data_IF_519398068240
#
_entry.id   IF_519398068240
#
_cell.length_a   1.000
_cell.length_b   1.000
_cell.length_c   1.000
_cell.angle_alpha   90.00
_cell.angle_beta   90.00
_cell.angle_gamma   90.00
#
_symmetry.space_group_name_H-M   'P 1'
#
loop_
_entity.id
_entity.type
_entity.pdbx_description
1 polymer ?
#
# COMPACT_ATOMS: atom_id res chain seq x y z
N UNK A 1 -12.06 -10.27 -10.27
CA UNK A 1 -11.62 -10.51 -11.84
C UNK A 1 -10.15 -9.89 -11.85
N UNK A 2 -8.80 -10.55 -11.81
CA UNK A 2 -7.88 -10.26 -11.74
C UNK A 2 -7.48 -9.13 -12.50
N UNK A 3 -6.81 -8.21 -12.20
CA UNK A 3 -6.12 -7.51 -14.06
C UNK A 3 -5.07 -8.53 -13.70
N UNK A 4 -5.20 -9.12 -15.36
CA UNK A 4 -4.33 -9.76 -15.96
C UNK A 4 -2.70 -9.43 -15.80
N UNK A 5 -1.92 -9.79 -15.12
CA UNK A 5 -0.75 -9.24 -14.82
C UNK A 5 0.40 -9.56 -15.84
N UNK A 6 0.93 -8.86 -16.44
CA UNK A 6 1.68 -9.64 -18.16
C UNK A 6 3.01 -9.81 -17.75
N UNK A 7 2.69 -11.29 -16.62
CA UNK A 7 4.04 -11.65 -16.80
C UNK A 7 4.74 -12.18 -17.89
N UNK A 8 5.92 -11.77 -18.07
CA UNK A 8 6.83 -12.26 -19.35
C UNK A 8 7.49 -13.33 -18.70
N UNK A 9 7.98 -14.06 -19.98
CA UNK A 9 8.70 -15.26 -19.54
C UNK A 9 10.27 -14.81 -18.82
N UNK A 10 9.73 -16.02 -17.78
CA UNK A 10 10.99 -15.87 -17.06
C UNK A 10 12.88 -16.33 -17.76
N UNK A 11 13.74 -15.64 -17.18
CA UNK A 11 14.90 -15.70 -17.12
C UNK A 11 15.91 -16.37 -16.57
N UNK A 12 16.96 -17.09 -17.03
CA UNK A 12 17.78 -18.11 -15.94
C UNK A 12 19.13 -17.33 -16.36
N UNK A 13 19.37 -17.31 -15.00
CA UNK A 13 20.69 -16.36 -14.47
C UNK A 13 21.13 -16.97 -12.81
N UNK A 14 22.81 -16.90 -13.28
CA UNK A 14 23.57 -16.91 -11.87
C UNK A 14 23.58 -15.73 -10.71
N UNK A 15 23.40 -16.20 -9.42
CA UNK A 15 23.33 -15.10 -8.36
C UNK A 15 24.92 -14.78 -8.12
N UNK A 16 25.58 -13.09 -8.36
CA UNK A 16 26.54 -13.26 -8.48
C UNK A 16 27.03 -12.45 -6.92
N UNK A 17 25.77 -11.65 -6.50
CA UNK A 17 25.93 -11.25 -5.34
C UNK A 17 25.13 -11.37 -4.35
N UNK A 18 24.59 -11.61 -3.25
CA UNK A 18 23.55 -12.23 -2.38
C UNK A 18 24.54 -11.41 -0.68
N UNK A 19 22.84 -10.81 -0.60
CA UNK A 19 23.55 -10.42 1.53
C UNK A 19 24.07 -8.89 1.74
N UNK A 20 24.63 -8.21 0.33
CA UNK A 20 24.83 -6.65 0.29
C UNK A 20 23.79 -5.85 0.53
N UNK A 21 22.61 -6.11 0.24
CA UNK A 21 21.34 -4.93 0.42
C UNK A 21 20.00 -5.99 1.16
N UNK A 22 19.27 -5.39 1.46
CA UNK A 22 18.23 -5.97 2.00
C UNK A 22 16.99 -6.50 0.70
N UNK A 23 16.65 -7.83 1.08
CA UNK A 23 15.73 -8.42 0.07
C UNK A 23 16.11 -8.36 -1.37
N UNK A 24 17.53 -8.13 -1.82
CA UNK A 24 17.90 -7.78 -2.67
C UNK A 24 19.40 -8.65 -3.71
N UNK A 25 19.13 -8.96 -4.60
CA UNK A 25 20.31 -10.26 -5.08
C UNK A 25 20.57 -9.24 -6.66
N UNK A 26 21.72 -9.33 -6.83
CA UNK A 26 22.53 -9.25 -7.92
C UNK A 26 22.30 -10.36 -9.03
N UNK A 27 22.14 -10.37 -10.04
CA UNK A 27 21.74 -11.84 -10.88
C UNK A 27 22.03 -11.60 -12.14
N UNK A 28 23.32 -12.37 -12.91
CA UNK A 28 23.84 -12.20 -14.03
C UNK A 28 23.02 -13.26 -14.92
N UNK A 29 22.26 -12.90 -16.21
CA UNK A 29 21.65 -13.19 -17.42
C UNK A 29 22.42 -13.32 -18.77
N UNK A 30 22.72 -14.20 -19.19
CA UNK A 30 23.38 -14.39 -20.61
C UNK A 30 22.79 -14.06 -21.59
N UNK A 31 22.70 -13.57 -22.33
CA UNK A 31 21.93 -12.50 -23.85
C UNK A 31 22.84 -13.28 -24.89
N UNK A 32 22.13 -13.66 -26.02
CA UNK A 32 22.66 -13.61 -27.61
C UNK A 32 22.55 -12.58 -28.14
N UNK A 33 23.37 -12.25 -28.89
CA UNK A 33 23.56 -11.18 -29.86
C UNK A 33 24.14 -11.46 -30.90
N UNK A 34 23.43 -10.78 -31.85
CA UNK A 34 24.56 -11.24 -33.36
C UNK A 34 24.78 -10.27 -33.93
N UNK A 35 25.66 -10.05 -34.09
CA UNK A 35 27.26 -9.21 -33.94
C UNK A 35 27.04 -9.33 -35.66
N UNK A 36 26.66 -7.92 -36.44
CA UNK A 36 26.67 -7.77 -37.79
C UNK A 36 27.58 -7.94 -38.56
N UNK A 37 28.66 -7.14 -37.93
CA UNK A 37 30.09 -7.54 -39.02
C UNK A 37 30.81 -8.92 -38.79
N UNK A 38 30.38 -9.44 -37.26
CA UNK A 38 31.20 -10.85 -37.64
C UNK A 38 30.02 -11.73 -37.74
N UNK A 39 29.05 -11.33 -38.12
CA UNK A 39 28.23 -12.88 -38.66
C UNK A 39 28.17 -13.73 -37.46
N UNK A 40 28.26 -13.54 -36.80
CA UNK A 40 28.36 -14.77 -35.19
C UNK A 40 27.50 -13.93 -33.99
N UNK A 41 26.83 -14.84 -33.56
CA UNK A 41 25.94 -14.76 -32.04
C UNK A 41 27.17 -14.74 -31.22
N UNK A 42 27.24 -14.02 -30.17
CA UNK A 42 28.19 -13.84 -28.53
C UNK A 42 27.35 -13.78 -27.99
N UNK A 43 27.42 -14.34 -26.31
CA UNK A 43 27.33 -13.90 -25.40
C UNK A 43 27.37 -12.52 -24.50
N UNK A 44 26.83 -12.02 -24.52
CA UNK A 44 26.56 -10.54 -23.83
C UNK A 44 26.06 -10.67 -22.28
N UNK A 45 26.91 -10.63 -21.46
CA UNK A 45 26.25 -10.95 -19.87
C UNK A 45 25.62 -9.26 -19.52
N UNK A 46 24.53 -9.57 -19.04
CA UNK A 46 23.42 -8.57 -18.47
C UNK A 46 23.51 -8.50 -16.87
N UNK A 47 23.73 -7.82 -16.21
CA UNK A 47 23.13 -7.34 -14.44
C UNK A 47 21.70 -7.42 -14.37
N UNK A 48 20.78 -8.19 -13.82
CA UNK A 48 19.84 -7.37 -13.16
C UNK A 48 19.42 -7.46 -11.25
N UNK A 49 18.79 -6.45 -10.88
CA UNK A 49 18.29 -6.53 -9.27
C UNK A 49 17.67 -7.30 -9.55
N UNK A 50 17.43 -8.38 -8.21
CA UNK A 50 16.11 -8.77 -8.41
C UNK A 50 15.58 -9.05 -6.79
N UNK A 51 14.42 -8.73 -6.54
CA UNK A 51 13.92 -9.16 -5.58
C UNK A 51 13.70 -10.56 -4.55
N UNK A 52 14.42 -10.84 -4.03
CA UNK A 52 14.35 -11.82 -2.55
C UNK A 52 13.77 -12.16 -1.21
N UNK A 53 12.64 -11.77 -0.98
CA UNK A 53 12.13 -11.38 0.20
C UNK A 53 12.47 -12.22 1.63
N UNK A 54 13.19 -13.70 1.31
CA UNK A 54 13.27 -14.51 2.50
C UNK A 54 14.95 -14.93 2.21
N UNK A 55 15.27 -14.26 1.76
CA UNK A 55 17.06 -14.31 1.75
C UNK A 55 17.18 -15.64 1.50
N UNK A 56 16.44 -16.17 0.20
CA UNK A 56 16.99 -17.61 0.49
C UNK A 56 17.95 -17.81 -0.73
N UNK A 57 18.35 -16.73 -1.73
CA UNK A 57 19.72 -16.96 -2.43
C UNK A 57 20.77 -16.70 -2.05
N UNK A 58 21.85 -17.37 -2.28
CA UNK A 58 23.22 -17.23 -2.13
C UNK A 58 24.67 -17.35 -3.29
N UNK A 59 25.48 -16.24 -3.43
CA UNK A 59 26.16 -16.28 -4.72
C UNK A 59 26.78 -17.85 -4.89
N UNK A 60 26.48 -17.70 -6.58
CA UNK A 60 27.08 -18.94 -6.95
C UNK A 60 25.38 -19.81 -7.43
N UNK A 61 24.16 -19.29 -6.83
CA UNK A 61 23.19 -20.40 -7.38
C UNK A 61 22.94 -19.65 -8.57
N UNK A 62 21.74 -20.72 -9.36
CA UNK A 62 21.34 -20.74 -10.65
C UNK A 62 19.67 -20.42 -10.62
N UNK A 63 19.43 -19.33 -11.31
CA UNK A 63 17.80 -19.02 -10.32
C UNK A 63 17.10 -18.41 -11.71
N UNK A 64 15.60 -18.69 -11.58
CA UNK A 64 14.87 -18.15 -12.08
C UNK A 64 14.13 -16.90 -11.60
N UNK A 65 14.50 -15.92 -12.60
CA UNK A 65 14.48 -14.58 -11.92
C UNK A 65 12.71 -13.85 -13.42
N UNK A 66 11.43 -13.58 -13.00
CA UNK A 66 10.66 -13.27 -13.38
C UNK A 66 10.44 -11.16 -13.75
N UNK A 67 10.86 -11.29 -15.01
CA UNK A 67 10.26 -9.41 -15.44
C UNK A 67 8.85 -8.89 -15.03
N UNK A 68 9.00 -8.00 -15.21
CA UNK A 68 7.56 -6.96 -14.89
C UNK A 68 7.16 -6.97 -13.18
N UNK A 69 7.71 -7.22 -12.82
CA UNK A 69 7.30 -7.20 -11.40
C UNK A 69 8.52 -6.31 -10.54
N UNK A 70 8.16 -5.11 -10.68
CA UNK A 70 8.73 -4.12 -10.02
C UNK A 70 8.53 -3.51 -8.49
N UNK A 71 9.54 -3.78 -7.83
CA UNK A 71 9.60 -3.53 -6.39
C UNK A 71 10.05 -2.02 -6.19
N UNK A 72 11.57 -1.85 -6.76
CA UNK A 72 12.07 -0.93 -6.91
C UNK A 72 12.00 0.34 -8.48
N UNK A 73 13.02 1.31 -8.15
CA UNK A 73 13.55 2.10 -9.30
C UNK A 73 14.29 0.89 -10.32
N UNK A 74 15.26 0.30 -10.04
CA UNK A 74 15.83 -0.50 -10.69
C UNK A 74 15.60 -2.34 -10.53
N UNK A 75 15.17 -2.23 -9.16
CA UNK A 75 14.08 -3.75 -9.27
C UNK A 75 12.95 -4.49 -9.65
N UNK A 76 13.51 -4.67 -10.82
CA UNK A 76 12.29 -5.05 -11.84
C UNK A 76 12.20 -6.51 -12.30
N UNK A 77 12.89 -7.37 -11.25
CA UNK A 77 12.55 -8.85 -11.46
C UNK A 77 12.32 -9.39 -9.73
N UNK A 78 11.91 -10.56 -9.88
CA UNK A 78 11.40 -10.86 -8.47
C UNK A 78 12.49 -12.54 -8.48
N UNK A 79 12.81 -13.07 -8.23
CA UNK A 79 13.20 -14.76 -7.67
C UNK A 79 12.23 -15.57 -8.15
N UNK A 80 11.97 -16.27 -8.67
CA UNK A 80 10.41 -17.42 -8.69
C UNK A 80 11.14 -18.94 -8.10
N UNK A 81 12.02 -18.99 -8.38
CA UNK A 81 12.61 -20.65 -8.30
C UNK A 81 13.87 -20.87 -8.24
N UNK A 82 14.59 -21.73 -7.38
CA UNK A 82 16.08 -21.69 -7.34
C UNK A 82 15.65 -23.25 -8.40
N UNK A 83 16.59 -22.94 -9.62
CA UNK A 83 16.78 -23.84 -10.16
C UNK A 83 18.14 -25.16 -10.53
N UNK A 84 19.25 -24.56 -9.68
CA UNK A 84 20.24 -25.28 -8.61
C UNK A 84 20.94 -24.11 -8.00
N UNK A 85 20.55 -24.63 -6.76
CA UNK A 85 21.30 -24.74 -5.72
C UNK A 85 22.66 -24.41 -5.16
N UNK A 86 23.31 -23.66 -4.89
CA UNK A 86 24.51 -23.96 -4.59
C UNK A 86 24.75 -25.07 -3.28
N UNK A 87 25.68 -26.04 -3.43
CA UNK A 87 25.35 -26.93 -2.17
C UNK A 87 26.11 -26.35 -1.06
N UNK A 88 24.91 -26.14 0.14
CA UNK A 88 25.53 -25.31 1.74
C UNK A 88 24.94 -26.47 2.64
N UNK A 89 26.07 -26.26 3.47
CA UNK A 89 25.77 -27.19 4.59
C UNK A 89 24.49 -27.34 5.64
N UNK A 90 23.37 -26.35 5.19
CA UNK A 90 22.22 -26.47 5.48
C UNK A 90 20.60 -26.71 4.69
N UNK A 91 19.79 -26.50 5.11
CA UNK A 91 18.58 -26.85 4.53
C UNK A 91 18.53 -25.65 3.74
N UNK A 92 18.27 -25.52 2.45
CA UNK A 92 17.47 -23.98 1.87
C UNK A 92 16.10 -23.76 1.87
N UNK A 93 15.85 -22.50 2.12
CA UNK A 93 14.52 -22.16 2.22
C UNK A 93 13.94 -21.82 0.43
N UNK A 94 12.70 -21.93 0.30
CA UNK A 94 12.54 -21.74 -0.83
C UNK A 94 12.15 -20.20 -1.07
N UNK A 95 12.46 -19.41 -2.65
CA UNK A 95 11.96 -18.23 -2.75
C UNK A 95 10.73 -18.18 -2.79
N UNK A 96 9.50 -17.03 -2.19
CA UNK A 96 8.63 -16.24 -2.32
C UNK A 96 7.25 -16.53 -3.17
N UNK A 97 8.61 -17.04 -4.49
CA UNK A 97 7.23 -17.04 -5.91
C UNK A 97 6.97 -15.91 -5.96
N UNK A 98 6.02 -16.01 -7.40
CA UNK A 98 4.88 -14.89 -8.08
C UNK A 98 3.48 -14.66 -6.81
N UNK A 99 3.13 -15.95 -6.66
CA UNK A 99 1.99 -15.87 -5.99
C UNK A 99 2.62 -14.73 -4.05
N UNK A 100 3.24 -15.49 -3.76
CA UNK A 100 3.80 -14.97 -2.25
C UNK A 100 4.05 -13.02 -2.78
N UNK A 101 4.55 -12.84 -3.86
CA UNK A 101 4.95 -11.37 -4.41
C UNK A 101 4.03 -10.30 -4.54
N UNK A 102 2.77 -11.05 -5.15
CA UNK A 102 1.70 -10.54 -5.53
C UNK A 102 0.99 -10.16 -4.26
N UNK A 103 0.46 -11.69 -3.22
CA UNK A 103 -0.23 -11.31 -2.10
C UNK A 103 0.62 -10.60 -0.70
N UNK A 104 1.76 -10.11 -1.12
CA UNK A 104 2.60 -9.06 -0.03
C UNK A 104 1.66 -8.18 -0.60
N UNK A 105 2.01 -7.84 -1.73
CA UNK A 105 1.83 -6.35 -2.39
C UNK A 105 0.27 -6.00 -2.42
N UNK A 106 -0.71 -6.67 -2.51
CA UNK A 106 -2.28 -6.53 -2.19
C UNK A 106 -2.42 -6.22 -0.89
N UNK A 107 -1.54 -6.62 0.46
CA UNK A 107 -1.78 -6.91 1.45
C UNK A 107 -1.50 -4.77 1.73
N UNK A 108 -0.15 -4.77 1.28
CA UNK A 108 0.53 -3.39 0.98
C UNK A 108 -0.88 -2.34 0.67
N UNK A 109 -1.70 -2.97 0.23
CA UNK A 109 -2.26 -2.04 -0.92
C UNK A 109 -3.83 -1.71 0.10
N UNK A 110 -3.89 -3.01 0.42
CA UNK A 110 -4.75 -3.26 1.40
C UNK A 110 -4.67 -2.21 2.60
N UNK A 111 -3.61 -2.31 3.22
CA UNK A 111 -3.38 -1.34 4.14
C UNK A 111 -2.91 -0.37 4.00
N UNK A 112 -2.68 -0.06 2.63
CA UNK A 112 -2.59 1.65 2.57
C UNK A 112 -3.87 2.22 2.20
N UNK A 113 -4.79 1.23 1.84
CA UNK A 113 -6.27 2.14 1.10
C UNK A 113 -7.35 2.08 2.87
N UNK A 114 -6.75 0.99 3.62
CA UNK A 114 -7.21 1.10 5.47
C UNK A 114 -7.04 2.35 5.78
N UNK A 115 -5.92 3.16 5.65
CA UNK A 115 -5.66 3.99 6.11
C UNK A 115 -5.78 5.59 5.59
N UNK A 116 -6.86 5.17 4.63
CA UNK A 116 -7.25 6.92 3.72
C UNK A 116 -8.70 7.04 4.46
N UNK A 117 -9.15 8.12 4.85
CA UNK A 117 -10.40 8.28 5.33
C UNK A 117 -11.24 8.26 4.47
N UNK A 118 -12.55 7.73 4.57
CA UNK A 118 -13.54 7.33 4.12
C UNK A 118 -13.64 5.82 3.43
N UNK A 119 -12.48 5.06 3.38
CA UNK A 119 -12.47 3.23 3.15
C UNK A 119 -12.90 2.47 3.88
N UNK A 120 -13.94 2.19 4.28
CA UNK A 120 -14.28 0.77 4.93
C UNK A 120 -14.12 -0.12 4.22
N UNK A 121 -12.98 -1.06 4.75
CA UNK A 121 -13.21 -2.37 4.84
C UNK A 121 -14.05 -3.50 4.54
N UNK A 122 -14.23 -3.96 3.67
CA UNK A 122 -15.88 -5.08 4.01
C UNK A 122 -15.11 -6.24 3.71
N UNK A 123 -15.14 -6.63 4.84
CA UNK A 123 -14.35 -8.44 5.07
C UNK A 123 -15.01 -9.21 3.86
N UNK A 124 -14.49 -10.38 3.40
CA UNK A 124 -14.82 -11.35 2.61
C UNK A 124 -16.16 -12.25 3.12
N UNK A 125 -17.50 -12.13 2.83
CA UNK A 125 -18.14 -12.87 3.57
C UNK A 125 -18.32 -14.20 2.43
N UNK A 126 -17.33 -15.48 3.45
CA UNK A 126 -17.67 -16.32 2.75
C UNK A 126 -19.31 -16.83 2.19
N UNK A 127 -19.74 -16.94 1.18
CA UNK A 127 -21.16 -17.12 1.19
C UNK A 127 -21.98 -16.72 0.79
N UNK A 128 -22.26 -15.96 -0.32
CA UNK A 128 -23.25 -14.91 -0.30
C UNK A 128 -24.46 -15.00 -1.73
N UNK A 129 -25.72 -15.95 -2.05
CA UNK A 129 -26.45 -15.31 -3.32
C UNK A 129 -26.94 -13.90 -3.42
N UNK A 130 -26.30 -13.89 -4.73
CA UNK A 130 -26.48 -12.53 -5.43
C UNK A 130 -28.43 -12.21 -5.04
N UNK A 131 -28.58 -11.49 -4.26
CA UNK A 131 -30.46 -11.00 -5.01
C UNK A 131 -30.76 -9.97 -3.67
N UNK A 132 -30.59 -8.31 -3.29
CA UNK A 132 -31.13 -7.94 -1.96
C UNK A 132 -30.72 -6.76 -1.97
N UNK A 133 -31.63 -6.07 -2.32
CA UNK A 133 -31.19 -4.99 -2.80
C UNK A 133 -31.11 -3.63 -1.64
N UNK A 134 -29.98 -3.14 -1.66
CA UNK A 134 -30.03 -1.73 -0.22
C UNK A 134 -29.06 -0.92 -0.64
N UNK A 135 -29.55 0.44 -1.63
CA UNK A 135 -29.09 1.33 -1.38
C UNK A 135 -28.10 1.60 -2.77
N UNK A 136 -28.61 2.39 -3.53
CA UNK A 136 -27.51 3.05 -4.56
C UNK A 136 -26.04 3.79 -4.30
N UNK A 137 -25.33 3.35 -3.02
CA UNK A 137 -23.88 4.10 -3.11
C UNK A 137 -22.91 3.44 -3.05
N UNK A 138 -22.79 2.82 -3.86
CA UNK A 138 -20.98 2.22 -3.69
C UNK A 138 -20.20 3.21 -4.07
N UNK A 139 -19.57 3.56 -3.26
CA UNK A 139 -18.42 4.28 -3.36
C UNK A 139 -17.26 3.65 -3.85
N UNK A 140 -17.66 3.51 -5.14
CA UNK A 140 -16.63 2.77 -6.09
C UNK A 140 -15.54 3.78 -6.31
N UNK A 141 -14.25 3.67 -6.10
CA UNK A 141 -13.39 4.66 -7.00
C UNK A 141 -13.83 4.22 -8.62
N UNK A 142 -13.74 5.40 -9.00
CA UNK A 142 -13.61 4.82 -10.63
C UNK A 142 -12.65 4.75 -11.67
N UNK A 143 -12.52 3.23 -11.67
CA UNK A 143 -11.32 2.52 -12.29
C UNK A 143 -12.05 2.75 -13.70
N UNK A 144 -12.27 4.07 -14.90
CA UNK A 144 -12.02 3.52 -16.04
C UNK A 144 -10.84 2.65 -16.50
N UNK A 145 -10.93 1.66 -17.71
CA UNK A 145 -10.29 0.44 -18.11
C UNK A 145 -8.96 1.03 -18.57
N UNK A 146 -8.41 0.22 -19.32
CA UNK A 146 -6.73 0.10 -19.31
C UNK A 146 -6.47 1.19 -20.62
N UNK A 147 -6.19 2.80 -20.28
CA UNK A 147 -5.47 3.07 -21.69
C UNK A 147 -5.59 4.89 -21.66
N UNK A 148 -6.31 5.25 -20.74
CA UNK A 148 -6.96 6.73 -21.14
C UNK A 148 -6.09 7.56 -19.76
N UNK A 149 -4.74 8.34 -19.71
CA UNK A 149 -4.63 9.50 -18.86
C UNK A 149 -5.59 10.85 -19.03
N UNK A 150 -5.63 10.91 -17.56
CA UNK A 150 -6.86 11.98 -17.43
C UNK A 150 -6.14 13.15 -17.97
N UNK A 151 -6.53 14.30 -18.52
CA UNK A 151 -6.45 15.92 -18.70
C UNK A 151 -6.30 16.25 -16.78
N UNK A 152 -5.92 17.22 -16.62
CA UNK A 152 -5.50 17.74 -15.24
C UNK A 152 -6.71 18.90 -14.82
N UNK A 153 -8.15 18.27 -15.30
CA UNK A 153 -9.60 19.28 -14.69
C UNK A 153 -10.09 18.41 -14.17
N UNK A 154 -10.29 17.10 -14.11
CA UNK A 154 -11.29 16.07 -13.62
C UNK A 154 -11.14 15.39 -12.11
N UNK A 155 -10.14 15.97 -11.62
CA UNK A 155 -9.52 15.57 -10.50
C UNK A 155 -10.54 17.03 -9.67
N UNK A 156 -10.58 17.75 -9.89
CA UNK A 156 -11.25 19.19 -9.12
C UNK A 156 -12.38 19.01 -8.99
N UNK A 157 -13.59 17.97 -9.98
CA UNK A 157 -14.77 17.87 -10.00
C UNK A 157 -15.38 16.69 -8.68
N UNK A 158 -14.54 16.19 -9.18
CA UNK A 158 -14.62 14.76 -8.62
C UNK A 158 -14.41 15.29 -6.61
N UNK A 159 -13.56 16.12 -6.68
CA UNK A 159 -13.28 16.32 -4.88
C UNK A 159 -14.48 17.37 -4.60
N UNK A 160 -14.65 18.06 -5.56
CA UNK A 160 -15.74 19.11 -5.27
C UNK A 160 -17.10 18.07 -5.13
N UNK A 161 -17.23 17.25 -5.66
CA UNK A 161 -18.22 16.56 -5.43
C UNK A 161 -18.69 15.56 -4.05
N UNK A 162 -17.51 14.92 -3.60
CA UNK A 162 -16.63 14.47 -2.61
C UNK A 162 -17.02 15.14 -0.99
N UNK A 163 -16.77 16.48 -1.48
CA UNK A 163 -16.47 17.80 -0.20
C UNK A 163 -18.10 17.62 0.50
N UNK A 164 -19.34 18.39 -1.13
CA UNK A 164 -20.39 18.78 -1.04
C UNK A 164 -21.53 17.27 -0.46
N UNK A 165 -20.72 16.25 -0.82
CA UNK A 165 -21.26 14.84 0.03
C UNK A 165 -20.82 15.09 2.04
N UNK A 166 -20.19 15.35 1.95
CA UNK A 166 -19.65 15.14 3.55
C UNK A 166 -20.36 16.88 4.32
N UNK A 167 -20.45 17.69 3.56
CA UNK A 167 -21.64 18.46 4.00
C UNK A 167 -22.62 18.34 3.96
N UNK A 168 -23.29 17.81 3.14
CA UNK A 168 -24.59 17.00 3.45
C UNK A 168 -24.59 16.43 4.48
N UNK A 169 -24.01 15.11 4.67
CA UNK A 169 -23.90 14.37 5.57
C UNK A 169 -24.09 15.19 7.69
N UNK A 170 -23.01 15.67 7.46
CA UNK A 170 -23.10 16.87 8.37
C UNK A 170 -23.94 17.40 8.66
N UNK A 171 -24.48 18.38 7.90
CA UNK A 171 -25.77 18.53 8.26
C UNK A 171 -27.20 18.25 8.38
N UNK A 172 -26.77 16.75 8.01
CA UNK A 172 -28.16 15.47 8.55
C UNK A 172 -27.65 15.77 10.00
N UNK A 173 -26.96 14.91 9.97
CA UNK A 173 -26.26 14.66 11.71
C UNK A 173 -26.46 15.73 12.48
N UNK A 174 -26.26 17.26 11.94
CA UNK A 174 -26.48 18.47 12.76
C UNK A 174 -28.07 18.84 13.30
N UNK A 175 -29.07 18.38 12.02
CA UNK A 175 -30.30 18.51 12.61
C UNK A 175 -30.49 17.66 13.10
N UNK A 176 -30.48 16.21 12.91
CA UNK A 176 -31.30 15.15 13.59
C UNK A 176 -30.43 15.22 15.05
N UNK A 177 -29.03 15.96 15.67
CA UNK A 177 -28.80 16.27 16.94
C UNK A 177 -29.83 17.31 17.70
N UNK A 178 -30.02 17.97 16.32
CA UNK A 178 -30.92 19.57 17.22
C UNK A 178 -32.15 19.38 17.44
N UNK A 179 -32.69 18.10 16.65
CA UNK A 179 -34.13 17.13 16.75
C UNK A 179 -34.30 16.28 18.13
N UNK A 180 -32.93 15.77 18.08
CA UNK A 180 -32.71 15.08 19.48
C UNK A 180 -32.81 15.78 20.79
N UNK A 181 -32.26 16.82 20.67
CA UNK A 181 -31.85 17.67 21.52
C UNK A 181 -33.79 18.23 21.90
N UNK A 182 -34.30 18.97 20.71
CA UNK A 182 -35.68 19.48 21.33
C UNK A 182 -36.55 18.27 21.62
N UNK A 183 -36.58 17.17 21.26
CA UNK A 183 -37.41 16.05 22.06
C UNK A 183 -36.60 15.50 23.44
N UNK A 184 -35.47 15.71 23.52
CA UNK A 184 -35.05 15.77 24.91
C UNK A 184 -35.96 16.73 26.09
N UNK A 185 -35.96 18.11 25.31
CA UNK A 185 -36.53 19.14 26.06
C UNK A 185 -38.10 19.16 26.15
N UNK A 186 -38.94 18.44 25.11
CA UNK A 186 -40.39 18.03 25.44
C UNK A 186 -40.44 16.95 26.13
N UNK A 187 -39.74 16.39 25.91
CA UNK A 187 -39.12 15.20 27.42
C UNK A 187 -39.69 15.27 28.71
N UNK A 188 -38.87 16.14 29.37
CA UNK A 188 -38.75 16.58 30.38
C UNK A 188 -37.10 16.21 31.26
N UNK A 189 -36.44 15.97 30.70
CA UNK A 189 -35.22 15.51 30.64
C UNK A 189 -34.42 16.72 31.08
N UNK A 190 -33.95 16.57 32.34
CA UNK A 190 -33.15 17.93 33.05
C UNK A 190 -31.36 17.61 32.50
N UNK A 191 -31.60 18.61 31.88
CA UNK A 191 -30.07 18.78 31.09
C UNK A 191 -29.18 18.70 32.26
N UNK A 192 -27.96 17.96 32.48
CA UNK A 192 -26.54 17.89 32.82
C UNK A 192 -26.26 19.25 33.24
N UNK A 193 -25.97 19.64 34.14
CA UNK A 193 -25.22 21.25 34.19
C UNK A 193 -23.95 20.76 33.95
N UNK A 194 -23.03 20.79 32.94
CA UNK A 194 -21.62 20.62 32.77
C UNK A 194 -20.81 22.49 33.44
N UNK A 195 -19.91 22.01 34.67
CA UNK A 195 -19.35 23.25 35.30
C UNK A 195 -18.66 23.77 34.18
N UNK A 196 -19.11 25.32 34.23
CA UNK A 196 -18.59 26.05 33.08
C UNK A 196 -16.83 26.19 34.02
N UNK A 197 -15.65 25.39 33.59
CA UNK A 197 -14.42 25.51 34.09
C UNK A 197 -13.94 26.57 33.77
N UNK A 198 -14.08 27.35 34.48
CA UNK A 198 -13.32 28.94 34.27
C UNK A 198 -11.77 28.94 33.65
N UNK A 199 -11.45 29.37 32.38
CA UNK A 199 -10.38 30.12 32.35
C UNK A 199 -9.87 31.05 33.15
N UNK A 200 -9.16 30.09 34.19
CA UNK A 200 -8.21 31.09 34.95
C UNK A 200 -7.22 32.04 34.61
N UNK A 201 -6.97 32.98 33.93
CA UNK A 201 -6.22 33.83 33.51
C UNK A 201 -4.45 33.66 33.70
N UNK A 202 -3.77 33.16 33.25
CA UNK A 202 -2.45 33.39 33.86
C UNK A 202 -1.77 34.66 33.88
N UNK A 203 -1.78 34.95 35.50
CA UNK A 203 -1.02 35.87 35.76
C UNK A 203 0.52 36.11 35.82
N UNK A 204 1.11 36.17 35.48
CA UNK A 204 2.87 36.29 35.26
C UNK A 204 3.31 36.46 37.03
N UNK A 205 4.17 35.44 37.22
CA UNK A 205 4.92 35.39 38.52
C UNK A 205 5.27 36.86 39.42
N UNK A 206 4.76 36.65 40.63
CA UNK A 206 5.12 37.97 41.56
C UNK A 206 6.43 37.31 42.51
N UNK A 207 7.80 37.70 41.82
CA UNK A 207 8.92 37.90 42.43
C UNK A 207 8.93 38.37 44.19
N UNK A 208 9.89 36.90 45.26
CA UNK A 208 9.69 37.25 46.59
C UNK A 208 11.19 38.55 46.81
N UNK A 209 10.90 39.31 46.82
CA UNK A 209 11.78 40.61 47.92
C UNK A 209 11.06 40.41 49.73
N UNK A 210 12.69 40.12 49.68
CA UNK A 210 13.08 39.95 51.28
C UNK A 210 12.18 40.49 52.40
N UNK A 211 11.72 40.16 53.36
CA UNK A 211 11.73 40.24 54.26
C UNK A 211 12.83 40.83 55.66
N UNK A 212 13.16 42.13 55.75
CA UNK A 212 13.86 42.69 57.12
C UNK A 212 13.36 42.72 58.18
N UNK A 213 13.83 41.96 58.92
CA UNK A 213 14.09 42.42 60.26
C UNK A 213 12.97 43.51 61.26
N UNK A 214 12.57 42.80 62.53
CA UNK A 214 12.10 43.67 63.65
C UNK A 214 12.35 42.60 64.72
#
# INVERSE_FOLDING_TARGET
MSAALAVQTPKIGVVIAAGRCANTVKVRVVKQMWHKKLRKNYSVPQSYLADDFLHACVPGDIVSITPGLRTSRHKKHVVTSLVSPMRTGSERIQPEGIEGWLARREEKRVARLLRLPGVVAKAPEEGGVVGEKIGDSVIGLPVRGPGQVMRTGAWKEVYGNVMRMRERTEKKNAAEKLKATEEAKEKGAAFPIYPVFGYRKHGAPAVPMGEKTA
#
